data_IF_468580205382
#
_entry.id   IF_468580205382
#
_cell.length_a   1.000
_cell.length_b   1.000
_cell.length_c   1.000
_cell.angle_alpha   90.00
_cell.angle_beta   90.00
_cell.angle_gamma   90.00
#
_symmetry.space_group_name_H-M   'P 1'
#
loop_
_entity.id
_entity.type
_entity.pdbx_description
1 polymer ?
#
# COMPACT_ATOMS: atom_id res chain seq x y z
N UNK A 1 -15.56 5.59 -7.41
CA UNK A 1 -14.51 5.05 -7.37
C UNK A 1 -13.25 5.99 -7.91
N UNK A 2 -12.34 6.48 -7.32
CA UNK A 2 -11.13 7.40 -7.87
C UNK A 2 -10.29 7.34 -8.72
N UNK A 3 -9.51 7.87 -9.94
CA UNK A 3 -8.41 7.40 -10.25
C UNK A 3 -7.63 8.57 -10.04
N UNK A 4 -7.47 9.30 -9.41
CA UNK A 4 -6.88 10.50 -9.50
C UNK A 4 -5.93 10.46 -8.37
N UNK A 5 -4.55 10.76 -9.42
CA UNK A 5 -3.00 11.63 -9.05
C UNK A 5 -3.15 12.94 -8.09
N UNK A 6 -2.49 12.74 -6.64
CA UNK A 6 -2.19 14.23 -6.43
C UNK A 6 -0.91 14.23 -5.84
N UNK A 7 -0.05 15.23 -5.67
CA UNK A 7 1.06 15.85 -5.36
C UNK A 7 0.92 16.49 -4.03
N UNK A 8 1.29 16.30 -2.98
CA UNK A 8 1.70 17.62 -1.49
C UNK A 8 3.42 18.22 -2.01
N UNK A 9 3.45 19.69 -1.91
CA UNK A 9 4.45 20.61 -1.98
C UNK A 9 4.82 20.68 -0.52
N UNK A 10 5.89 20.20 0.17
CA UNK A 10 6.49 20.69 1.25
C UNK A 10 7.03 22.08 1.43
N UNK A 11 7.27 22.96 0.39
CA UNK A 11 8.07 24.03 1.01
C UNK A 11 6.68 24.96 0.35
N UNK A 12 5.40 24.33 0.51
CA UNK A 12 4.32 25.18 -0.41
C UNK A 12 3.29 25.26 1.00
N UNK A 13 3.25 23.50 1.45
CA UNK A 13 2.09 23.03 2.25
C UNK A 13 0.76 23.11 1.48
N UNK A 14 1.08 22.84 0.21
CA UNK A 14 0.09 22.66 -1.01
C UNK A 14 -0.86 21.20 -1.72
N UNK A 15 -1.39 21.37 -2.28
CA UNK A 15 -2.15 20.23 -3.04
C UNK A 15 -2.17 20.70 -4.15
N UNK A 16 -1.54 19.60 -5.35
CA UNK A 16 -1.14 19.51 -6.67
C UNK A 16 -1.57 18.06 -7.09
N UNK A 17 -2.99 18.31 -7.80
CA UNK A 17 -3.80 17.41 -9.28
C UNK A 17 -3.18 17.19 -9.94
N UNK A 18 -2.27 15.64 -10.67
CA UNK A 18 -1.95 15.73 -11.78
C UNK A 18 -3.07 15.32 -12.48
N UNK A 19 -3.16 15.94 -13.95
CA UNK A 19 -4.82 15.53 -14.51
C UNK A 19 -4.05 14.95 -15.75
N UNK A 20 -4.28 13.65 -15.25
CA UNK A 20 -3.54 11.93 -16.44
C UNK A 20 -4.85 11.20 -16.32
N UNK A 21 -4.57 10.61 -18.13
CA UNK A 21 -5.21 9.47 -18.39
C UNK A 21 -4.69 8.52 -17.86
N UNK A 22 -5.11 7.79 -16.96
CA UNK A 22 -4.58 6.84 -16.51
C UNK A 22 -5.33 5.49 -16.23
N UNK A 23 -4.74 4.54 -15.46
CA UNK A 23 -6.28 3.37 -15.20
C UNK A 23 -7.19 3.99 -14.82
N UNK A 24 -8.18 2.97 -15.02
CA UNK A 24 -9.43 3.05 -14.66
C UNK A 24 -9.39 3.24 -12.86
N UNK A 25 -9.90 3.97 -12.82
CA UNK A 25 -10.63 4.11 -10.60
C UNK A 25 -11.08 2.43 -10.29
N UNK A 26 -10.33 2.24 -9.30
CA UNK A 26 -10.19 1.47 -8.67
C UNK A 26 -10.90 0.80 -6.85
N UNK A 27 -10.35 0.20 -6.45
CA UNK A 27 -9.87 -0.14 -5.15
C UNK A 27 -9.34 -1.11 -5.04
N UNK A 28 -8.55 -1.43 -3.78
CA UNK A 28 -7.38 -2.68 -3.48
C UNK A 28 -6.30 -3.14 -4.34
N UNK A 29 -6.34 -2.25 -5.22
CA UNK A 29 -4.97 -2.27 -6.33
C UNK A 29 -3.54 -2.24 -5.02
N UNK A 30 -2.46 -2.77 -5.73
CA UNK A 30 -1.39 -2.64 -5.13
C UNK A 30 -0.62 -1.66 -5.95
N UNK A 31 0.57 -0.86 -4.94
CA UNK A 31 1.45 0.27 -5.43
C UNK A 31 2.44 0.61 -4.58
N UNK A 32 3.82 -0.04 -5.23
CA UNK A 32 4.99 0.59 -4.91
C UNK A 32 5.76 1.32 -5.55
N UNK A 33 7.04 2.01 -4.87
CA UNK A 33 7.73 2.75 -5.56
C UNK A 33 9.45 2.21 -6.44
N UNK A 34 9.62 2.21 -7.28
CA UNK A 34 10.59 1.01 -8.21
C UNK A 34 11.59 1.66 -7.58
N UNK A 35 12.37 0.59 -6.73
CA UNK A 35 13.35 1.30 -6.07
C UNK A 35 14.65 2.01 -7.02
N UNK A 36 15.51 2.80 -6.76
CA UNK A 36 16.45 3.34 -7.62
C UNK A 36 15.91 4.21 -9.27
N UNK A 37 14.24 4.08 -9.65
CA UNK A 37 13.57 4.83 -10.38
C UNK A 37 12.89 5.84 -9.95
N UNK A 38 12.70 7.38 -10.10
CA UNK A 38 11.81 8.15 -9.51
C UNK A 38 9.78 8.06 -10.52
N UNK A 39 9.71 6.67 -10.29
CA UNK A 39 8.81 5.72 -10.91
C UNK A 39 7.76 5.59 -10.10
N UNK A 40 6.02 5.48 -10.03
CA UNK A 40 5.67 4.44 -9.43
C UNK A 40 5.25 2.81 -10.22
N UNK A 41 4.45 1.56 -9.81
CA UNK A 41 4.12 0.69 -10.68
C UNK A 41 3.08 0.37 -9.34
N UNK A 42 2.12 0.76 -10.38
CA UNK A 42 0.44 -0.01 -9.97
C UNK A 42 0.17 -1.50 -10.28
N UNK A 43 -0.76 -2.13 -9.84
CA UNK A 43 -1.01 -3.03 -10.04
C UNK A 43 -2.55 -3.53 -9.31
N UNK A 44 -3.27 -4.37 -10.23
CA UNK A 44 -4.70 -4.76 -10.05
C UNK A 44 -6.08 -4.56 -9.37
N UNK A 45 -6.63 -4.61 -8.38
CA UNK A 45 -7.51 -4.33 -7.62
C UNK A 45 -8.74 -4.20 -8.79
N UNK A 46 -9.78 -3.65 -7.74
CA UNK A 46 -11.26 -3.56 -8.42
C UNK A 46 -11.94 -2.63 -9.40
N UNK A 47 -12.15 -2.53 -10.32
CA UNK A 47 -12.43 -0.96 -11.07
C UNK A 47 -14.11 -1.09 -10.91
N UNK A 48 -14.84 -1.93 -10.16
CA UNK A 48 -15.95 -1.60 -10.10
C UNK A 48 -16.40 -2.45 -8.76
N UNK A 49 -17.63 -1.76 -8.05
CA UNK A 49 -17.99 -2.64 -6.39
C UNK A 49 -18.06 -3.80 -6.87
N UNK A 50 -18.39 -4.89 -7.75
CA UNK A 50 -18.40 -6.11 -7.73
C UNK A 50 -16.83 -6.87 -7.84
N UNK A 51 -16.42 -7.19 -7.32
CA UNK A 51 -15.44 -7.97 -7.24
C UNK A 51 -14.94 -8.82 -8.59
N UNK A 52 -16.20 -8.79 -9.65
CA UNK A 52 -15.62 -9.72 -11.07
C UNK A 52 -14.60 -9.06 -11.97
N UNK A 53 -14.99 -7.58 -11.52
CA UNK A 53 -13.92 -6.59 -12.02
C UNK A 53 -12.82 -6.48 -11.74
N UNK A 54 -12.19 -7.80 -11.24
CA UNK A 54 -10.66 -7.73 -10.86
C UNK A 54 -9.69 -7.35 -11.74
N UNK A 55 -8.44 -7.02 -11.87
CA UNK A 55 -7.62 -6.46 -13.02
C UNK A 55 -5.96 -7.72 -12.52
N UNK A 56 -5.36 -7.61 -13.84
CA UNK A 56 -4.08 -7.94 -13.64
C UNK A 56 -3.59 -7.04 -14.66
N UNK A 57 -3.73 -5.72 -14.74
CA UNK A 57 -3.31 -5.01 -15.57
C UNK A 57 -1.42 -4.45 -14.76
N UNK A 58 -1.25 -3.89 -15.13
CA UNK A 58 -0.12 -3.69 -15.10
C UNK A 58 0.45 -1.93 -15.39
N UNK A 59 0.59 -1.14 -14.36
CA UNK A 59 0.65 0.43 -14.86
C UNK A 59 2.35 1.17 -14.22
N UNK A 60 2.98 1.74 -14.98
CA UNK A 60 3.51 2.28 -14.82
C UNK A 60 3.84 4.13 -14.86
N UNK A 61 3.63 4.93 -13.71
CA UNK A 61 3.62 6.31 -13.62
C UNK A 61 4.83 7.14 -13.71
N UNK A 62 5.09 8.18 -14.08
CA UNK A 62 6.20 8.97 -14.58
C UNK A 62 5.24 10.30 -13.68
N UNK A 63 6.27 10.97 -12.40
CA UNK A 63 5.75 11.77 -11.77
C UNK A 63 6.07 13.45 -12.06
N UNK A 64 7.47 13.24 -13.36
CA UNK A 64 7.71 14.21 -13.53
C UNK A 64 6.92 14.84 -14.34
N UNK A 65 5.97 14.45 -15.57
CA UNK A 65 4.82 14.82 -16.59
C UNK A 65 3.60 14.32 -16.25
N UNK A 66 3.07 13.53 -15.35
CA UNK A 66 1.96 13.17 -14.95
C UNK A 66 1.62 11.57 -15.67
N UNK A 67 2.12 10.88 -16.60
CA UNK A 67 2.13 10.08 -17.41
C UNK A 67 1.84 8.71 -16.73
N UNK A 68 0.56 7.50 -17.33
CA UNK A 68 0.73 6.89 -17.15
C UNK A 68 1.01 5.95 -18.43
N UNK A 69 1.57 4.45 -17.80
CA UNK A 69 1.62 3.93 -19.32
C UNK A 69 1.42 1.79 -18.97
N UNK A 70 0.66 1.72 -19.37
CA UNK A 70 0.03 0.17 -19.18
C UNK A 70 1.84 -0.35 -19.82
N UNK A 71 1.90 -1.76 -19.30
CA UNK A 71 3.22 -2.54 -19.34
C UNK A 71 2.41 -4.08 -19.88
N UNK A 72 2.23 -4.36 -21.15
CA UNK A 72 1.79 -5.22 -21.56
C UNK A 72 3.51 -6.66 -21.17
N UNK A 73 2.46 -7.79 -20.33
CA UNK A 73 3.17 -8.93 -19.56
C UNK A 73 3.22 -10.24 -20.04
N UNK A 74 3.52 -10.70 -19.99
CA UNK A 74 4.12 -12.59 -20.58
C UNK A 74 3.43 -13.10 -18.62
N UNK A 75 2.81 -14.59 -19.03
CA UNK A 75 2.29 -15.08 -18.05
C UNK A 75 1.82 -14.33 -16.77
N UNK A 76 0.72 -13.57 -17.17
CA UNK A 76 0.07 -12.70 -15.91
C UNK A 76 -0.74 -13.27 -15.46
N UNK A 77 -0.55 -13.13 -13.75
CA UNK A 77 -1.01 -13.99 -12.80
C UNK A 77 -2.48 -13.57 -12.76
N UNK A 78 -3.44 -14.24 -11.82
CA UNK A 78 -4.89 -14.14 -11.96
C UNK A 78 -5.48 -12.53 -11.37
N UNK A 79 -6.25 -11.98 -11.85
CA UNK A 79 -6.83 -10.93 -11.48
C UNK A 79 -7.24 -10.61 -10.36
N UNK A 80 -6.47 -9.40 -9.46
CA UNK A 80 -6.66 -9.89 -8.10
C UNK A 80 -6.84 -8.09 -7.47
N UNK A 81 -7.32 -8.42 -5.75
CA UNK A 81 -7.28 -7.23 -5.10
C UNK A 81 -6.82 -7.71 -3.30
N UNK A 82 -6.41 -6.63 -3.23
CA UNK A 82 -5.85 -6.80 -1.54
C UNK A 82 -4.87 -7.72 -1.42
N UNK A 83 -3.70 -7.46 -2.47
CA UNK A 83 -2.42 -7.98 -2.84
C UNK A 83 -1.62 -6.93 -1.98
N UNK A 84 -0.12 -7.74 -1.67
CA UNK A 84 0.63 -6.70 -1.51
C UNK A 84 1.80 -6.71 -2.87
N UNK A 85 2.34 -5.66 -3.46
CA UNK A 85 3.29 -5.84 -4.24
C UNK A 85 4.61 -4.85 -3.94
N UNK A 86 5.68 -4.95 -3.94
CA UNK A 86 7.21 -4.27 -3.56
C UNK A 86 8.03 -4.39 -4.54
N UNK A 87 8.79 -3.42 -4.91
CA UNK A 87 10.30 -3.22 -5.19
C UNK A 87 11.78 -3.80 -4.24
N UNK A 88 12.09 -4.67 -5.07
CA UNK A 88 13.37 -5.19 -4.49
C UNK A 88 14.41 -4.78 -5.34
N UNK A 89 16.13 -4.90 -5.48
CA UNK A 89 16.94 -3.98 -6.22
C UNK A 89 16.58 -4.41 -7.66
N UNK A 90 16.32 -5.56 -8.24
CA UNK A 90 15.92 -6.16 -9.71
C UNK A 90 14.61 -6.65 -9.93
N UNK A 91 13.87 -6.90 -9.19
CA UNK A 91 12.20 -7.27 -9.45
C UNK A 91 11.24 -6.72 -8.65
N UNK A 92 10.25 -6.41 -9.04
CA UNK A 92 8.97 -6.44 -8.65
C UNK A 92 8.60 -7.93 -7.84
N UNK A 93 7.89 -8.02 -6.55
CA UNK A 93 7.35 -9.06 -6.23
C UNK A 93 5.91 -8.63 -5.62
N UNK A 94 4.92 -9.89 -6.39
CA UNK A 94 3.55 -9.57 -6.27
C UNK A 94 3.68 -11.03 -4.74
N UNK A 95 2.40 -10.66 -3.93
CA UNK A 95 1.95 -11.65 -2.69
C UNK A 95 0.71 -12.21 -2.49
N UNK A 96 0.02 -12.51 -2.92
CA UNK A 96 -1.41 -13.27 -2.36
C UNK A 96 -2.45 -12.53 -2.90
N UNK A 97 -3.43 -12.09 -1.62
CA UNK A 97 -5.01 -11.18 -2.24
C UNK A 97 -5.47 -12.72 -2.24
N UNK A 98 -7.21 -11.75 -3.06
CA UNK A 98 -8.32 -12.27 -3.22
C UNK A 98 -8.53 -12.52 -4.57
N UNK A 99 -9.26 -13.32 -5.51
CA UNK A 99 -9.69 -13.54 -6.93
C UNK A 99 -10.88 -14.27 -6.95
N UNK A 100 -11.86 -13.53 -8.10
CA UNK A 100 -13.55 -14.52 -8.13
C UNK A 100 -13.01 -15.63 -9.31
N UNK A 101 -14.03 -16.49 -9.00
CA UNK A 101 -13.86 -17.53 -10.23
C UNK A 101 -14.54 -16.84 -11.50
N UNK A 102 -15.22 -16.42 -11.21
CA UNK A 102 -16.03 -15.98 -12.36
C UNK A 102 -15.10 -14.56 -12.48
N UNK A 103 -14.76 -14.04 -14.26
CA UNK A 103 -14.41 -13.56 -14.70
C UNK A 103 -14.89 -12.64 -15.96
N UNK A 104 -15.44 -11.62 -15.37
CA UNK A 104 -16.38 -11.01 -16.36
C UNK A 104 -15.59 -10.64 -17.74
N UNK A 105 -15.63 -11.27 -18.98
CA UNK A 105 -15.31 -10.71 -20.52
C UNK A 105 -16.62 -10.19 -21.02
N UNK A 106 -17.48 -9.65 -20.50
CA UNK A 106 -18.60 -8.87 -20.07
C UNK A 106 -19.16 -7.98 -19.42
N UNK A 107 -20.12 -6.93 -19.77
CA UNK A 107 -20.24 -5.96 -18.84
C UNK A 107 -21.25 -6.62 -18.25
N UNK A 108 -21.78 -5.89 -16.85
CA UNK A 108 -22.39 -6.32 -15.62
C UNK A 108 -23.94 -6.67 -15.74
N UNK A 109 -24.60 -6.00 -17.20
CA UNK A 109 -25.69 -6.31 -17.87
C UNK A 109 -25.84 -7.64 -18.09
N UNK A 110 -25.16 -8.71 -18.06
CA UNK A 110 -25.31 -10.42 -18.58
C UNK A 110 -25.45 -11.19 -17.52
N UNK A 111 -24.85 -10.73 -16.38
CA UNK A 111 -24.95 -11.48 -15.24
C UNK A 111 -26.34 -12.30 -14.93
N UNK A 112 -26.46 -13.75 -14.50
CA UNK A 112 -28.04 -14.11 -14.00
C UNK A 112 -27.81 -13.61 -12.40
N UNK A 113 -29.26 -13.24 -12.03
CA UNK A 113 -29.52 -12.64 -10.91
C UNK A 113 -29.32 -13.41 -9.89
N UNK A 114 -29.46 -14.75 -9.71
CA UNK A 114 -29.48 -16.01 -8.83
C UNK A 114 -27.96 -16.26 -8.21
N UNK A 115 -26.78 -15.78 -9.14
CA UNK A 115 -25.42 -15.95 -8.54
C UNK A 115 -24.50 -14.71 -7.44
N UNK A 116 -24.88 -15.31 -6.15
CA UNK A 116 -24.20 -14.56 -4.98
C UNK A 116 -22.59 -14.71 -5.53
N UNK A 117 -22.10 -13.19 -6.71
CA UNK A 117 -20.54 -12.60 -6.74
C UNK A 117 -19.55 -13.02 -5.79
N UNK A 118 -20.13 -13.35 -4.07
CA UNK A 118 -19.12 -14.08 -3.03
C UNK A 118 -18.33 -15.01 -2.93
N UNK A 119 -19.92 -15.42 -3.22
CA UNK A 119 -19.78 -17.61 -3.17
C UNK A 119 -18.91 -18.31 -3.92
N UNK A 120 -17.80 -17.24 -4.79
CA UNK A 120 -17.00 -17.73 -5.65
C UNK A 120 -15.70 -17.40 -5.59
N UNK A 121 -14.93 -16.44 -4.39
CA UNK A 121 -14.06 -15.88 -4.33
C UNK A 121 -13.18 -16.74 -3.67
N UNK A 122 -11.79 -17.06 -4.64
CA UNK A 122 -10.76 -17.83 -4.29
C UNK A 122 -9.61 -16.68 -3.23
N UNK A 123 -8.81 -16.90 -1.89
CA UNK A 123 -8.04 -16.60 -1.42
C UNK A 123 -6.51 -17.04 -1.55
N UNK A 124 -5.75 -16.10 -2.39
CA UNK A 124 -4.55 -16.67 -2.75
C UNK A 124 -3.08 -16.46 -1.77
N UNK A 125 -2.01 -17.55 -2.15
CA UNK A 125 -1.09 -17.82 -1.36
C UNK A 125 0.28 -18.11 -2.54
N UNK A 126 0.11 -17.86 -3.54
CA UNK A 126 0.90 -17.65 -4.91
C UNK A 126 1.90 -16.51 -4.42
N UNK A 127 3.29 -16.62 -4.97
CA UNK A 127 3.98 -15.60 -4.85
C UNK A 127 4.69 -15.83 -6.46
N UNK A 128 4.69 -14.31 -6.93
CA UNK A 128 5.15 -13.91 -8.22
C UNK A 128 6.16 -12.52 -8.03
N UNK A 129 7.34 -12.89 -9.13
CA UNK A 129 8.48 -11.94 -9.51
C UNK A 129 8.55 -11.69 -11.13
N UNK A 130 9.16 -10.57 -10.88
CA UNK A 130 8.66 -9.92 -12.65
C UNK A 130 10.25 -8.79 -12.76
N UNK A 131 10.67 -9.12 -13.93
CA UNK A 131 11.92 -8.15 -13.83
C UNK A 131 11.72 -6.40 -14.32
N UNK A 132 12.20 -5.87 -12.73
CA UNK A 132 11.89 -4.33 -12.50
C UNK A 132 12.69 -3.66 -14.03
N UNK A 133 13.39 -4.31 -14.68
CA UNK A 133 14.14 -3.22 -15.52
C UNK A 133 13.41 -3.71 -16.76
N UNK A 134 13.00 -4.51 -17.11
CA UNK A 134 11.86 -5.08 -18.33
C UNK A 134 10.62 -4.03 -18.42
N UNK A 135 10.46 -3.81 -17.07
CA UNK A 135 8.95 -3.19 -16.74
C UNK A 135 9.22 -1.75 -16.75
N UNK A 136 10.51 -1.36 -16.74
CA UNK A 136 10.55 -0.06 -17.17
C UNK A 136 11.30 0.41 -17.94
N UNK A 137 11.80 -0.45 -18.90
CA UNK A 137 11.89 -0.48 -20.56
C UNK A 137 10.48 -0.95 -21.38
N UNK A 138 9.35 -1.14 -21.20
CA UNK A 138 8.27 -1.70 -21.47
C UNK A 138 8.54 -3.31 -22.42
N UNK A 139 9.56 -4.22 -22.33
CA UNK A 139 10.09 -4.98 -22.81
C UNK A 139 9.50 -6.25 -22.66
N UNK A 140 8.23 -6.58 -23.06
CA UNK A 140 7.32 -7.44 -22.52
C UNK A 140 7.94 -7.88 -21.17
N UNK A 141 8.01 -7.72 -20.16
CA UNK A 141 8.15 -8.47 -19.03
C UNK A 141 7.58 -9.71 -18.95
N UNK A 142 8.22 -10.81 -18.66
CA UNK A 142 7.60 -12.43 -18.23
C UNK A 142 7.36 -12.08 -16.56
N UNK A 143 6.51 -12.51 -15.91
CA UNK A 143 5.93 -13.43 -14.61
C UNK A 143 6.75 -14.30 -14.51
N UNK A 144 7.46 -14.97 -13.11
CA UNK A 144 8.28 -16.32 -12.66
C UNK A 144 6.55 -16.05 -11.83
N UNK A 145 6.86 -17.67 -11.40
CA UNK A 145 6.14 -18.40 -10.56
C UNK A 145 6.92 -18.45 -9.08
N UNK A 146 7.21 -17.58 -7.83
CA UNK A 146 7.67 -18.64 -7.01
C UNK A 146 7.10 -19.21 -5.75
N UNK A 147 8.06 -19.85 -4.33
CA UNK A 147 7.46 -20.66 -3.66
C UNK A 147 5.94 -20.03 -3.24
N UNK A 148 5.10 -20.44 -3.06
CA UNK A 148 3.80 -20.18 -2.24
C UNK A 148 3.55 -19.81 -0.87
N UNK A 149 3.21 -19.30 -0.38
CA UNK A 149 3.43 -18.75 1.30
C UNK A 149 2.95 -19.94 2.79
N UNK A 150 3.77 -20.34 3.04
CA UNK A 150 3.71 -21.57 4.17
C UNK A 150 2.74 -21.78 4.98
N UNK A 151 1.72 -20.84 4.93
CA UNK A 151 0.53 -21.14 5.62
C UNK A 151 -0.84 -20.12 5.65
N UNK A 152 -1.64 -20.24 6.46
CA UNK A 152 -3.02 -20.27 6.06
C UNK A 152 -3.10 -18.90 5.30
N UNK A 153 -3.97 -19.29 4.04
CA UNK A 153 -4.35 -17.98 3.16
C UNK A 153 -4.99 -16.98 3.67
N UNK A 154 -4.52 -15.39 3.45
CA UNK A 154 -5.14 -14.71 4.46
C UNK A 154 -5.29 -13.18 3.42
N UNK A 155 -6.20 -11.94 4.00
CA UNK A 155 -5.93 -10.65 3.33
C UNK A 155 -6.27 -9.59 4.07
N UNK A 156 -5.79 -8.37 3.56
CA UNK A 156 -5.68 -7.02 4.82
C UNK A 156 -4.30 -7.47 5.17
N UNK A 157 -3.29 -8.56 5.13
CA UNK A 157 -1.79 -8.15 5.65
C UNK A 157 -1.50 -7.26 4.56
N UNK A 158 0.11 -6.58 4.98
CA UNK A 158 0.72 -5.84 4.54
C UNK A 158 2.26 -6.45 3.97
N UNK A 159 2.50 -5.68 3.30
CA UNK A 159 4.25 -6.31 3.37
C UNK A 159 5.30 -5.53 2.79
N UNK A 160 6.52 -5.21 2.90
CA UNK A 160 7.60 -4.35 2.76
C UNK A 160 8.87 -5.13 2.35
N UNK A 161 9.79 -4.11 1.70
CA UNK A 161 11.03 -4.84 2.08
C UNK A 161 11.90 -4.38 2.99
N UNK A 162 12.83 -5.02 3.70
CA UNK A 162 13.26 -5.04 5.25
C UNK A 162 14.89 -5.56 4.95
N UNK A 163 16.18 -4.69 5.64
CA UNK A 163 17.01 -4.65 5.59
C UNK A 163 17.98 -4.89 6.86
N UNK A 164 18.74 -5.59 7.36
CA UNK A 164 19.68 -6.02 8.00
C UNK A 164 21.43 -5.47 7.90
N UNK A 165 22.26 -5.13 8.72
CA UNK A 165 23.68 -4.79 8.67
C UNK A 165 24.32 -5.37 7.27
N UNK A 166 23.92 -6.58 7.39
CA UNK A 166 24.41 -7.70 6.14
C UNK A 166 23.98 -6.91 4.45
N UNK A 167 23.45 -5.95 4.77
CA UNK A 167 23.24 -5.28 3.32
C UNK A 167 22.04 -5.84 1.96
N UNK A 168 22.77 -5.93 1.06
CA UNK A 168 21.82 -6.87 0.02
C UNK A 168 21.70 -7.91 0.60
N UNK A 169 22.76 -9.04 1.22
CA UNK A 169 22.82 -10.13 1.36
C UNK A 169 21.76 -10.51 2.41
N UNK A 170 21.02 -9.41 3.49
CA UNK A 170 20.27 -9.62 4.28
C UNK A 170 18.60 -8.92 4.04
N UNK A 171 18.50 -9.27 3.10
CA UNK A 171 17.04 -8.13 2.60
C UNK A 171 16.24 -9.17 2.22
N UNK A 172 14.75 -9.21 3.18
CA UNK A 172 13.56 -9.88 3.03
C UNK A 172 12.03 -9.00 2.52
N UNK A 173 11.12 -9.54 2.24
CA UNK A 173 9.66 -9.44 2.01
C UNK A 173 9.22 -9.74 3.71
N UNK A 174 9.14 -8.83 4.27
CA UNK A 174 8.65 -8.93 5.55
C UNK A 174 6.90 -8.75 5.25
N UNK A 175 6.11 -9.23 5.84
CA UNK A 175 5.08 -9.94 5.34
C UNK A 175 4.37 -10.29 6.88
N UNK A 176 3.06 -8.97 7.58
CA UNK A 176 2.70 -9.28 9.10
C UNK A 176 0.81 -9.07 8.63
N UNK A 177 0.42 -9.80 9.63
CA UNK A 177 -0.68 -10.05 10.11
C UNK A 177 -1.61 -9.86 9.09
N UNK A 178 -3.02 -9.36 8.73
CA UNK A 178 -4.08 -9.88 8.14
C UNK A 178 -5.49 -10.53 8.48
N UNK A 179 -6.12 -11.27 8.23
CA UNK A 179 -7.12 -11.71 8.52
C UNK A 179 -7.33 -12.98 7.34
N UNK A 180 -8.55 -14.12 8.09
CA UNK A 180 -8.56 -15.35 7.60
C UNK A 180 -10.07 -15.59 7.81
N UNK A 181 -10.95 -16.12 7.26
CA UNK A 181 -12.67 -16.41 7.68
C UNK A 181 -12.77 -17.84 7.73
N UNK A 182 -13.13 -18.30 9.06
CA UNK A 182 -13.45 -19.33 8.93
C UNK A 182 -14.24 -20.55 8.42
N UNK A 183 -13.32 -22.06 8.13
CA UNK A 183 -14.45 -22.54 7.39
C UNK A 183 -16.49 -22.95 7.45
N UNK A 184 -16.90 -22.80 6.47
CA UNK A 184 -18.09 -22.68 6.34
C UNK A 184 -18.91 -21.22 6.90
N UNK A 185 -18.06 -20.38 7.09
CA UNK A 185 -18.30 -19.05 7.48
C UNK A 185 -18.48 -17.89 5.68
N UNK A 186 -19.52 -17.15 5.67
CA UNK A 186 -19.64 -15.82 4.69
C UNK A 186 -19.27 -14.91 4.87
N UNK A 187 -18.71 -14.01 4.29
CA UNK A 187 -18.16 -12.77 4.29
C UNK A 187 -18.78 -11.61 4.75
N UNK A 188 -18.54 -11.00 5.81
CA UNK A 188 -19.60 -10.45 6.18
C UNK A 188 -20.86 -10.73 7.31
N UNK A 189 -21.49 -11.65 7.14
CA UNK A 189 -22.26 -12.05 7.74
C UNK A 189 -22.27 -12.50 9.12
N UNK A 190 -21.24 -13.46 9.52
CA UNK A 190 -20.57 -13.04 11.36
C UNK A 190 -19.25 -12.41 11.37
N UNK A 191 -19.29 -11.34 12.42
CA UNK A 191 -17.93 -10.88 12.46
C UNK A 191 -16.80 -11.42 13.31
N UNK A 192 -17.13 -12.77 14.09
CA UNK A 192 -16.98 -13.27 14.82
C UNK A 192 -15.83 -14.63 14.25
N UNK A 193 -16.27 -14.66 13.04
CA UNK A 193 -15.98 -15.89 11.99
C UNK A 193 -14.25 -15.73 11.47
N UNK A 194 -14.02 -14.16 12.03
CA UNK A 194 -12.41 -13.68 11.32
C UNK A 194 -11.37 -14.03 12.39
N UNK A 195 -10.69 -15.07 11.54
CA UNK A 195 -9.27 -15.11 12.67
C UNK A 195 -8.11 -13.97 12.27
N UNK A 196 -7.30 -13.24 13.18
CA UNK A 196 -6.72 -11.98 12.47
C UNK A 196 -5.53 -12.59 13.13
N UNK A 197 -4.56 -11.95 12.63
CA UNK A 197 -2.46 -12.49 12.85
C UNK A 197 -1.94 -11.34 13.38
N UNK A 198 -0.89 -11.77 13.88
CA UNK A 198 0.28 -10.89 14.49
C UNK A 198 1.64 -11.84 14.23
N UNK A 199 1.58 -13.17 13.26
CA UNK A 199 2.58 -13.58 12.46
C UNK A 199 3.66 -12.54 11.93
N UNK A 200 5.13 -12.84 11.98
CA UNK A 200 5.87 -12.24 10.81
C UNK A 200 6.30 -12.94 10.12
N UNK A 201 5.94 -12.72 8.75
CA UNK A 201 6.91 -13.75 7.54
C UNK A 201 7.93 -12.97 6.98
N UNK A 202 8.99 -14.23 6.99
CA UNK A 202 10.15 -12.96 5.69
C UNK A 202 10.37 -13.88 4.68
N UNK A 203 10.33 -13.41 3.55
CA UNK A 203 10.84 -14.10 2.26
C UNK A 203 12.25 -13.91 1.97
N UNK A 204 13.37 -14.86 1.91
CA UNK A 204 14.73 -15.27 1.86
C UNK A 204 15.10 -14.41 0.52
N UNK A 205 15.37 -13.67 -0.44
CA UNK A 205 15.20 -13.60 -1.96
C UNK A 205 16.39 -13.92 -2.74
N UNK A 206 17.85 -14.41 -1.85
CA UNK A 206 18.43 -15.35 -1.92
C UNK A 206 18.82 -16.93 -1.65
N UNK A 207 18.38 -17.22 -0.62
CA UNK A 207 17.38 -18.26 -0.83
C UNK A 207 15.94 -18.89 -1.46
N UNK A 208 15.38 -17.86 -1.69
CA UNK A 208 14.44 -18.28 -2.50
C UNK A 208 13.21 -18.90 -1.25
N UNK A 209 13.24 -18.19 0.00
CA UNK A 209 12.61 -18.78 0.62
C UNK A 209 11.81 -18.04 2.32
N UNK A 210 10.35 -19.06 2.56
CA UNK A 210 9.75 -17.77 3.45
C UNK A 210 10.19 -18.50 4.60
N UNK A 211 10.08 -18.53 5.93
CA UNK A 211 10.63 -18.43 7.37
C UNK A 211 9.52 -17.51 8.04
N UNK A 212 9.49 -18.25 9.53
CA UNK A 212 8.85 -17.49 10.33
C UNK A 212 9.29 -16.48 11.34
N UNK A 213 9.44 -14.95 11.02
CA UNK A 213 10.63 -14.14 12.43
C UNK A 213 10.60 -14.53 14.22
N UNK A 214 11.26 -14.78 14.84
CA UNK A 214 11.08 -15.55 16.16
C UNK A 214 10.20 -14.22 16.62
N UNK A 215 9.14 -15.29 17.41
CA UNK A 215 7.92 -15.06 18.13
C UNK A 215 7.70 -14.32 19.53
N UNK A 216 8.77 -14.47 20.49
CA UNK A 216 9.47 -14.63 21.87
C UNK A 216 8.96 -12.70 22.19
N UNK A 217 8.60 -12.34 23.26
CA UNK A 217 8.67 -10.95 23.71
C UNK A 217 7.43 -10.37 23.26
N UNK A 218 7.58 -8.64 23.33
CA UNK A 218 6.65 -7.80 22.98
C UNK A 218 6.50 -8.19 21.27
N UNK A 219 5.32 -7.99 21.09
CA UNK A 219 4.67 -8.16 19.22
C UNK A 219 3.55 -7.62 19.16
N UNK A 220 3.01 -6.89 18.40
CA UNK A 220 1.69 -6.24 17.72
C UNK A 220 1.29 -6.99 18.01
N UNK A 221 -0.45 -6.82 18.67
CA UNK A 221 -1.34 -7.41 18.08
C UNK A 221 -2.33 -7.98 17.09
N UNK A 222 -2.73 -8.49 17.14
CA UNK A 222 -3.57 -9.21 15.64
C UNK A 222 -4.27 -8.38 15.21
N UNK A 223 -4.06 -7.83 13.56
CA UNK A 223 -4.56 -7.30 13.21
C UNK A 223 -4.93 -7.48 11.53
N UNK A 224 -5.76 -6.59 10.94
CA UNK A 224 -6.08 -6.56 9.43
C UNK A 224 -5.70 -4.91 9.28
N UNK A 225 -5.39 -4.41 8.01
CA UNK A 225 -5.88 -3.67 7.17
C UNK A 225 -5.03 -2.39 7.99
N UNK A 226 -3.97 -2.70 8.61
CA UNK A 226 -3.07 -1.54 9.50
C UNK A 226 -2.03 -0.77 7.70
N UNK A 227 -1.71 -0.21 8.03
CA UNK A 227 -0.59 0.44 7.02
C UNK A 227 0.91 -0.05 7.25
N UNK A 228 2.06 -0.25 6.48
CA UNK A 228 3.41 -0.35 6.95
C UNK A 228 4.45 0.41 6.11
N UNK A 229 6.01 0.54 6.49
CA UNK A 229 6.94 1.38 5.82
C UNK A 229 8.03 0.47 6.26
N UNK A 230 9.35 0.36 5.57
CA UNK A 230 10.38 0.36 5.35
C UNK A 230 11.27 1.54 5.81
N UNK A 231 11.20 2.02 6.86
CA UNK A 231 12.01 3.22 7.71
C UNK A 231 13.16 2.95 8.11
N UNK A 232 15.06 3.13 8.07
CA UNK A 232 15.79 2.79 8.25
C UNK A 232 16.23 1.69 8.11
N UNK A 233 15.86 0.81 7.11
CA UNK A 233 15.70 -0.72 6.90
C UNK A 233 14.71 -1.75 7.49
N UNK A 234 14.34 -0.63 8.64
CA UNK A 234 13.53 -1.82 9.84
C UNK A 234 11.66 -1.81 9.23
N UNK A 235 11.16 -2.71 9.16
CA UNK A 235 9.54 -2.75 9.09
C UNK A 235 9.16 -1.87 10.50
N UNK A 236 8.00 -0.99 9.68
CA UNK A 236 7.19 -0.19 11.01
C UNK A 236 5.67 -0.65 10.30
N UNK A 237 5.01 -0.45 11.36
CA UNK A 237 3.18 -0.78 11.15
C UNK A 237 2.93 0.31 11.93
N UNK A 238 1.66 0.91 11.77
CA UNK A 238 0.68 1.95 12.41
C UNK A 238 -0.50 1.49 12.45
N UNK A 239 -1.15 1.52 13.14
CA UNK A 239 -3.19 1.15 13.15
C UNK A 239 -3.45 0.23 12.90
N UNK A 240 -4.62 0.03 12.22
CA UNK A 240 -5.37 -1.55 11.66
C UNK A 240 -6.33 -1.83 12.68
N UNK A 241 -6.75 -2.77 12.07
CA UNK A 241 -8.10 -3.39 13.48
C UNK A 241 -7.94 -4.26 13.88
N UNK A 242 -8.62 -5.17 15.32
CA UNK A 242 -8.31 -6.11 15.76
C UNK A 242 -9.87 -7.20 14.96
N UNK A 243 -10.84 -6.32 14.56
CA UNK A 243 -12.25 -6.74 14.41
C UNK A 243 -12.73 -6.24 13.75
N UNK A 244 -14.08 -7.02 13.10
CA UNK A 244 -14.81 -6.16 12.35
C UNK A 244 -16.10 -5.35 13.08
N UNK A 245 -16.48 -5.55 14.49
CA UNK A 245 -17.13 -4.46 15.55
C UNK A 245 -17.24 -3.39 15.47
N UNK A 246 -18.15 -2.60 15.53
CA UNK A 246 -17.87 -1.54 15.76
C UNK A 246 -17.55 -1.01 17.15
N UNK A 247 -16.92 -2.00 18.11
CA UNK A 247 -17.00 -1.45 19.29
C UNK A 247 -15.80 -1.12 19.76
N UNK A 248 -15.16 0.07 20.87
CA UNK A 248 -14.05 0.30 21.68
C UNK A 248 -12.96 -0.23 21.29
N UNK A 249 -11.96 0.14 20.69
CA UNK A 249 -10.51 -0.49 20.37
C UNK A 249 -10.64 -1.49 19.59
N UNK A 250 -11.95 -1.64 18.79
CA UNK A 250 -11.40 -2.39 17.98
C UNK A 250 -10.58 -2.03 16.53
N UNK A 251 -10.00 -0.54 16.46
CA UNK A 251 -9.21 0.02 15.44
C UNK A 251 -8.21 0.53 15.93
N UNK A 252 -6.94 0.83 15.63
CA UNK A 252 -5.64 0.98 16.53
C UNK A 252 -5.16 2.37 16.37
N UNK A 253 -4.20 2.65 16.65
CA UNK A 253 -3.34 3.99 16.82
C UNK A 253 -2.10 3.62 16.80
N UNK A 254 -1.50 2.67 17.14
CA UNK A 254 -0.41 1.98 17.69
C UNK A 254 1.06 1.90 16.85
N UNK A 255 2.18 2.28 17.15
CA UNK A 255 3.37 2.19 16.63
C UNK A 255 4.23 1.40 16.93
N UNK A 256 4.37 0.16 15.93
CA UNK A 256 5.18 -0.67 16.30
C UNK A 256 6.75 -1.12 14.69
N UNK A 257 8.13 -0.90 15.42
CA UNK A 257 8.98 -1.69 14.29
C UNK A 257 9.45 -2.87 14.73
N UNK A 258 9.97 -3.60 14.01
CA UNK A 258 10.77 -4.86 13.48
C UNK A 258 12.34 -4.58 13.35
N UNK A 259 13.18 -5.04 13.89
CA UNK A 259 14.26 -5.02 13.63
C UNK A 259 15.01 -6.55 13.51
N UNK A 260 15.49 -6.74 12.04
CA UNK A 260 16.48 -7.76 11.40
C UNK A 260 17.40 -7.94 12.14
N UNK A 261 18.63 -7.21 12.75
CA UNK A 261 19.54 -7.50 13.50
C UNK A 261 20.00 -7.71 15.02
N UNK A 262 18.41 -7.26 15.79
CA UNK A 262 18.01 -8.02 16.81
C UNK A 262 17.11 -8.65 17.23
N UNK A 263 16.58 -8.91 16.19
CA UNK A 263 15.37 -9.88 16.03
C UNK A 263 14.02 -9.76 17.02
N UNK A 264 13.77 -8.20 16.71
CA UNK A 264 13.32 -8.03 18.17
C UNK A 264 11.67 -7.02 17.60
N UNK A 265 10.90 -6.87 18.19
CA UNK A 265 9.75 -5.99 17.59
C UNK A 265 10.24 -4.58 18.77
N UNK A 266 9.67 -3.50 18.43
CA UNK A 266 9.71 -2.35 19.36
C UNK A 266 8.31 -1.52 19.42
N UNK A 267 7.86 -1.41 21.00
CA UNK A 267 6.35 -0.28 20.62
C UNK A 267 7.02 1.09 20.72
N UNK A 268 6.33 2.09 20.22
CA UNK A 268 6.44 3.39 20.86
C UNK A 268 5.42 4.16 21.37
N UNK A 269 5.59 4.44 22.38
CA UNK A 269 4.68 5.42 23.32
C UNK A 269 4.78 7.14 22.23
N UNK A 270 3.49 7.64 21.79
CA UNK A 270 3.54 9.05 21.52
C UNK A 270 3.66 9.68 22.53
N UNK A 271 4.57 10.58 22.90
CA UNK A 271 4.67 11.79 23.68
C UNK A 271 4.19 13.08 23.39
N UNK A 272 3.01 13.58 22.62
CA UNK A 272 2.34 14.36 22.49
C UNK A 272 0.74 13.92 21.69
N UNK A 273 -0.04 14.76 21.89
CA UNK A 273 -1.08 14.44 20.92
C UNK A 273 -0.98 13.18 19.60
N UNK A 274 -1.51 12.39 19.12
CA UNK A 274 -1.20 11.58 18.40
C UNK A 274 -2.36 11.51 17.41
N UNK A 275 -2.29 10.77 16.03
CA UNK A 275 -3.43 10.34 14.66
C UNK A 275 -4.55 9.87 15.77
N UNK A 276 -5.98 9.77 15.37
CA UNK A 276 -6.71 9.05 15.90
C UNK A 276 -6.49 7.58 15.28
N UNK A 277 -7.11 7.00 16.06
CA UNK A 277 -7.00 5.43 15.56
C UNK A 277 -7.99 4.75 14.36
N UNK A 278 -7.43 4.41 13.39
CA UNK A 278 -7.90 4.07 11.48
C UNK A 278 -7.09 3.06 11.35
N UNK A 279 -8.05 2.16 10.63
CA UNK A 279 -7.55 1.15 9.46
C UNK A 279 -7.48 1.71 8.03
N UNK A 280 -7.08 0.91 7.10
CA UNK A 280 -6.76 1.79 5.80
C UNK A 280 -5.71 2.64 5.91
N UNK A 281 -4.92 2.88 6.54
CA UNK A 281 -4.18 4.25 6.39
C UNK A 281 -2.96 3.70 5.48
N UNK A 282 -2.67 5.01 4.67
CA UNK A 282 -0.95 4.89 4.60
C UNK A 282 0.37 4.94 5.40
N UNK A 283 1.04 4.37 5.22
CA UNK A 283 2.22 4.19 6.05
C UNK A 283 3.73 4.26 5.69
N UNK A 284 4.50 5.17 5.57
CA UNK A 284 5.94 5.12 4.82
C UNK A 284 6.89 5.78 5.40
N UNK A 285 7.91 5.92 5.33
CA UNK A 285 9.37 6.85 5.40
C UNK A 285 9.24 8.10 4.63
N UNK A 286 9.35 9.19 5.87
CA UNK A 286 9.78 10.89 4.99
C UNK A 286 10.97 11.03 5.85
N UNK A 287 11.50 11.61 5.00
CA UNK A 287 12.95 12.69 5.62
C UNK A 287 12.25 14.08 5.55
N UNK A 288 11.25 14.43 6.19
CA UNK A 288 11.00 15.59 6.71
C UNK A 288 11.88 16.57 7.37
N UNK A 289 12.12 17.75 6.85
CA UNK A 289 12.54 18.46 7.59
C UNK A 289 13.96 17.55 7.12
N UNK A 290 14.34 16.98 6.41
CA UNK A 290 15.78 16.30 6.39
C UNK A 290 16.17 15.17 7.54
N UNK A 291 15.30 14.89 8.53
CA UNK A 291 15.38 14.15 9.48
C UNK A 291 14.26 13.09 8.56
N UNK A 292 14.61 11.69 8.93
CA UNK A 292 13.43 10.37 8.72
C UNK A 292 12.42 10.13 9.50
N UNK A 293 11.32 10.39 9.54
CA UNK A 293 9.68 10.34 9.75
C UNK A 293 9.69 9.23 9.51
N UNK A 294 8.42 8.77 10.24
CA UNK A 294 7.34 7.64 10.10
C UNK A 294 5.99 8.68 9.25
N UNK A 295 5.88 8.64 7.88
CA UNK A 295 4.25 10.03 7.39
C UNK A 295 3.33 8.67 7.58
N UNK A 296 1.79 9.52 7.68
CA UNK A 296 0.43 8.68 8.13
C UNK A 296 -0.37 9.49 7.23
N UNK A 297 -1.26 8.83 6.58
CA UNK A 297 -2.71 9.82 6.03
C UNK A 297 -3.51 9.32 5.92
N UNK A 298 -4.92 9.74 6.23
CA UNK A 298 -6.16 9.25 5.90
C UNK A 298 -6.15 7.94 6.72
N UNK A 299 -7.38 7.02 5.84
CA UNK A 299 -7.78 5.49 6.46
C UNK A 299 -9.56 5.89 6.96
N UNK A 300 -10.25 4.80 7.46
CA UNK A 300 -11.16 4.93 8.61
C UNK A 300 -11.48 4.70 9.75
N UNK A 301 -11.98 5.34 10.20
CA UNK A 301 -12.40 4.98 11.55
C UNK A 301 -14.03 4.33 12.07
N UNK A 302 -14.21 3.51 12.96
CA UNK A 302 -14.98 3.68 13.78
C UNK A 302 -14.98 3.92 15.82
N UNK A 303 -15.41 5.31 15.68
CA UNK A 303 -15.08 5.28 17.32
C UNK A 303 -16.34 5.19 17.98
N UNK A 304 -16.06 3.92 18.03
CA UNK A 304 -17.53 3.52 19.15
C UNK A 304 -18.82 3.92 18.56
N UNK A 305 -18.87 4.29 16.98
CA UNK A 305 -20.42 4.56 16.51
C UNK A 305 -20.31 3.66 15.17
N UNK A 306 -21.69 3.95 14.99
CA UNK A 306 -22.81 3.34 13.76
C UNK A 306 -21.65 4.04 12.63
N UNK A 307 -21.26 5.14 12.59
CA UNK A 307 -21.17 5.76 11.21
C UNK A 307 -19.33 5.60 11.39
N UNK A 308 -19.17 5.43 9.75
CA UNK A 308 -17.52 5.15 9.05
C UNK A 308 -17.15 6.38 9.46
N UNK A 309 -15.80 7.10 10.08
CA UNK A 309 -15.47 8.12 9.32
C UNK A 309 -14.29 8.18 8.67
N UNK A 310 -14.04 8.88 7.19
CA UNK A 310 -12.80 8.43 6.27
C UNK A 310 -11.92 9.98 7.22
N UNK A 311 -10.77 9.94 6.61
CA UNK A 311 -10.14 11.30 7.93
C UNK A 311 -8.98 11.19 6.40
N UNK A 312 -8.58 12.66 6.13
CA UNK A 312 -7.69 13.50 5.42
C UNK A 312 -6.55 14.16 5.69
N UNK A 313 -5.90 13.79 6.62
CA UNK A 313 -5.26 14.35 7.67
C UNK A 313 -3.90 13.96 7.60
N UNK A 314 -2.82 15.14 7.76
CA UNK A 314 -1.65 14.32 7.33
C UNK A 314 -0.83 14.34 8.42
N UNK A 315 -0.11 13.04 8.93
CA UNK A 315 0.61 13.41 10.15
C UNK A 315 2.29 12.71 9.86
N UNK A 316 3.35 13.03 10.57
CA UNK A 316 4.21 12.38 10.90
C UNK A 316 4.91 12.40 12.09
N UNK A 317 5.57 11.08 12.38
CA UNK A 317 6.21 10.74 13.55
C UNK A 317 7.61 10.67 13.50
N UNK A 318 8.38 11.08 14.26
CA UNK A 318 9.23 10.61 14.66
C UNK A 318 10.09 9.72 15.49
N UNK A 319 10.51 8.35 14.92
CA UNK A 319 10.88 7.84 15.86
C UNK A 319 12.08 7.62 16.57
N UNK A 320 12.96 8.61 16.65
CA UNK A 320 13.96 9.16 17.77
C UNK A 320 13.30 9.46 18.93
N UNK A 321 12.32 10.89 19.15
CA UNK A 321 11.77 11.19 19.99
C UNK A 321 10.06 10.92 20.36
N UNK A 322 9.71 10.05 19.47
CA UNK A 322 8.53 9.59 20.11
C UNK A 322 7.71 10.44 19.87
N UNK A 323 7.73 11.68 18.99
CA UNK A 323 7.21 12.84 18.97
C UNK A 323 6.06 12.89 17.36
N UNK A 324 5.11 13.42 17.26
CA UNK A 324 3.89 13.68 16.35
C UNK A 324 4.36 14.97 15.71
N UNK A 325 3.77 14.76 14.43
CA UNK A 325 3.40 16.57 14.28
C UNK A 325 2.57 16.25 13.15
N UNK A 326 1.09 16.99 12.99
CA UNK A 326 0.39 17.34 12.47
C UNK A 326 0.87 18.28 11.04
N UNK A 327 0.90 17.89 10.04
CA UNK A 327 1.21 19.19 8.86
C UNK A 327 -0.11 19.77 8.01
N UNK A 328 -1.24 18.96 8.17
CA UNK A 328 -2.09 19.34 7.13
C UNK A 328 -3.45 18.86 7.74
N UNK A 329 -4.52 20.25 8.06
CA UNK A 329 -5.99 20.15 8.49
C UNK A 329 -6.89 21.22 7.72
N UNK A 330 -7.06 20.79 6.51
CA UNK A 330 -8.20 21.27 5.71
C UNK A 330 -9.40 21.23 6.41
N UNK A 331 -9.72 22.70 7.29
CA UNK A 331 -11.19 21.83 6.78
C UNK A 331 -12.05 22.17 5.52
N UNK A 332 -13.29 21.10 5.85
CA UNK A 332 -13.82 20.33 4.75
C UNK A 332 -14.16 20.84 3.29
N UNK A 333 -13.26 21.16 2.53
CA UNK A 333 -13.69 21.32 1.10
C UNK A 333 -12.76 21.11 -0.01
N UNK A 334 -12.28 19.34 0.25
CA UNK A 334 -11.99 18.48 -0.51
C UNK A 334 -13.28 18.40 -0.55
N UNK A 335 -13.48 17.95 -1.74
CA UNK A 335 -15.35 16.75 -2.41
C UNK A 335 -15.64 15.81 -1.34
N UNK A 336 -16.48 16.09 -0.53
CA UNK A 336 -17.07 15.02 0.07
C UNK A 336 -17.23 13.32 -0.33
N UNK A 337 -16.80 12.61 0.64
CA UNK A 337 -15.80 11.05 0.69
C UNK A 337 -15.18 11.16 0.20
N UNK A 338 -13.84 11.85 -0.24
CA UNK A 338 -12.40 10.99 -0.28
C UNK A 338 -11.72 10.36 0.94
N UNK A 339 -11.36 9.54 0.52
CA UNK A 339 -10.22 8.52 1.34
C UNK A 339 -9.15 9.19 0.35
N UNK A 340 -8.09 9.10 1.42
CA UNK A 340 -7.20 9.82 0.42
C UNK A 340 -5.61 8.82 0.69
N UNK A 341 -4.98 9.39 -0.31
CA UNK A 341 -3.67 8.69 -1.38
C UNK A 341 -2.28 8.61 -0.48
N UNK A 342 -1.70 8.87 0.02
CA UNK A 342 -0.39 9.80 0.11
C UNK A 342 1.20 9.92 -0.05
N UNK A 343 2.04 9.02 0.02
CA UNK A 343 3.85 8.61 0.47
C UNK A 343 5.01 9.42 0.04
N UNK A 344 5.95 9.53 0.19
CA UNK A 344 7.14 11.25 0.44
C UNK A 344 8.49 10.77 0.16
N UNK A 345 9.14 11.18 -0.42
CA UNK A 345 10.39 12.22 -0.07
C UNK A 345 10.53 12.98 -1.32
N UNK A 346 11.23 14.21 -1.35
CA UNK A 346 11.64 15.43 -2.62
C UNK A 346 10.23 15.63 -3.15
N UNK A 347 9.38 14.50 -3.74
CA UNK A 347 7.90 14.97 -3.83
C UNK A 347 6.99 13.89 -3.25
N UNK A 348 5.85 14.09 -2.58
CA UNK A 348 4.65 13.27 -2.07
C UNK A 348 3.34 13.15 -3.31
N UNK A 349 3.86 11.74 -3.40
CA UNK A 349 2.22 11.08 -4.97
C UNK A 349 1.83 9.93 -3.70
N UNK A 350 0.66 10.20 -5.03
CA UNK A 350 -0.48 9.80 -4.56
C UNK A 350 -0.94 8.42 -5.43
N UNK A 351 -2.13 8.02 -4.94
CA UNK A 351 -3.09 7.87 -6.34
C UNK A 351 -3.99 6.67 -5.74
N UNK A 352 -6.00 7.42 -5.88
CA UNK A 352 -6.67 7.22 -4.82
C UNK A 352 -7.26 6.15 -5.33
N UNK A 353 -8.06 5.20 -4.82
CA UNK A 353 -8.80 4.20 -4.30
C UNK A 353 -9.95 4.21 -3.49
N UNK A 354 -10.58 3.62 -3.62
CA UNK A 354 -11.88 3.50 -3.12
C UNK A 354 -11.82 2.16 -1.51
N UNK A 355 -11.28 3.02 -0.80
CA UNK A 355 -10.88 2.56 0.95
C UNK A 355 -10.00 1.77 0.75
N UNK A 356 -8.64 1.92 0.27
CA UNK A 356 -7.30 1.72 0.23
C UNK A 356 -6.56 2.87 0.27
N UNK A 357 -5.40 2.70 1.13
CA UNK A 357 -4.55 3.46 0.89
C UNK A 357 -2.73 3.72 0.50
N UNK A 358 -2.53 3.57 -0.76
CA UNK A 358 -1.19 3.33 -0.91
C UNK A 358 0.10 4.53 -1.41
N UNK A 359 0.46 4.91 -0.28
CA UNK A 359 1.07 6.49 0.03
C UNK A 359 2.28 6.22 -1.01
N UNK A 360 3.02 7.12 -1.71
CA UNK A 360 4.35 6.67 -2.58
C UNK A 360 5.26 7.68 -2.94
N UNK A 361 6.89 7.74 -1.58
CA UNK A 361 8.50 7.48 -1.97
C UNK A 361 8.74 8.47 -2.55
N UNK A 362 8.54 9.62 -3.43
CA UNK A 362 8.78 9.96 -4.91
C UNK A 362 9.71 10.52 -5.09
N UNK A 363 11.15 10.83 -4.55
CA UNK A 363 12.60 11.17 -4.96
C UNK A 363 13.28 11.73 -6.14
N UNK A 364 12.59 12.79 -6.25
CA UNK A 364 12.91 13.73 -7.24
C UNK A 364 14.04 14.99 -7.32
N UNK A 365 15.20 14.31 -7.28
CA UNK A 365 16.45 15.43 -7.23
C UNK A 365 16.61 16.33 -8.37
N UNK A 366 15.92 17.68 -7.79
CA UNK A 366 16.37 19.34 -8.44
C UNK A 366 16.34 19.23 -9.89
N UNK A 367 15.14 18.92 -10.51
CA UNK A 367 15.81 19.10 -12.15
C UNK A 367 16.39 20.72 -12.40
N UNK A 368 17.38 21.06 -12.68
CA UNK A 368 17.17 22.23 -13.17
C UNK A 368 16.40 22.93 -14.19
N UNK A 369 15.91 23.97 -13.89
CA UNK A 369 15.46 24.36 -14.85
C UNK A 369 15.77 24.51 -16.23
N UNK A 370 15.91 24.15 -17.61
CA UNK A 370 16.62 24.21 -18.84
C UNK A 370 16.16 25.99 -18.85
N UNK A 371 17.21 26.60 -19.15
CA UNK A 371 17.30 27.83 -19.72
C UNK A 371 16.14 27.51 -21.11
N UNK A 372 15.80 28.42 -20.64
CA UNK A 372 14.76 29.32 -21.94
C UNK A 372 15.10 30.04 -22.80
N UNK A 373 15.53 29.49 -23.93
CA UNK A 373 16.15 30.55 -25.32
C UNK A 373 15.57 31.73 -25.21
N UNK A 374 15.76 33.24 -24.89
CA UNK A 374 15.20 34.20 -25.46
C UNK A 374 15.27 33.97 -27.04
N UNK A 375 14.23 33.96 -27.51
CA UNK A 375 14.06 34.32 -28.99
C UNK A 375 13.86 35.81 -29.08
N UNK A 376 15.09 36.53 -29.44
CA UNK A 376 15.25 38.02 -29.88
C UNK A 376 14.27 38.25 -31.07
N UNK A 377 13.16 39.15 -31.00
CA UNK A 377 12.10 39.24 -32.00
C UNK A 377 13.26 40.69 -32.69
N UNK A 378 13.49 40.90 -33.94
CA UNK A 378 14.25 41.89 -34.71
C UNK A 378 13.40 43.31 -34.82
N UNK A 379 13.65 44.89 -34.34
CA UNK A 379 13.36 45.61 -34.60
C UNK A 379 12.53 45.79 -35.75
N UNK A 380 11.91 46.27 -36.16
CA UNK A 380 11.47 47.10 -37.07
C UNK A 380 11.03 48.87 -36.92
#
# INVERSE_FOLDING_TARGET
MFSDVWRYEVDQGEWFRFETSGPLGRWKEAATPVQNSSKLVLMGGCTETSVQFSRNDLWVFNPADGTWVEVETRNKPVPRRGHVIVANQSHLIMFGGKSTKHYAKRSYAELPEDENPQQGEKCLVDLWAISKEEVLAGSEPRWTQGPPFPAPCRWGSTGVVISGKGGAKKRYLAFFGGRHLGEGSVEHTDQSAYIYYNDLWLYDFIQEKWSLAPTEGPRPPARDHHGSATLQGKLFIYGGRRSEKREEHSVLADVWSYDLDTSRWTFYEPQNAAPMARFMPGVSDWKYKGVPHLAIFAGESLPGSTKRTTMNDLWVFNPHSGIWTELFTSNCDLPEETPAVMYTTEALCLVAGFGFVSLLVLGLKKLRPSVAREMQEPLL
#
